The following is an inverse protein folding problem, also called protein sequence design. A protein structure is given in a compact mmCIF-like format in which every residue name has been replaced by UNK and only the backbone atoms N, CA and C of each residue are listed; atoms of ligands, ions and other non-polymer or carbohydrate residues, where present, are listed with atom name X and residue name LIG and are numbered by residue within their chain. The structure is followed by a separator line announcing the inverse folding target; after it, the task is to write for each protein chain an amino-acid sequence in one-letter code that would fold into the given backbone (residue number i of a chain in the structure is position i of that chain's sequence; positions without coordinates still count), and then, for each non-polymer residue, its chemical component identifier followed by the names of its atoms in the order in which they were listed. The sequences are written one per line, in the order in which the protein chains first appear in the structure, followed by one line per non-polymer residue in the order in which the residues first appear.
data_IF_811540997348
#
_entry.id   IF_811540997348
#
_cell.length_a   1.000
_cell.length_b   1.000
_cell.length_c   1.000
_cell.angle_alpha   90.00
_cell.angle_beta   90.00
_cell.angle_gamma   90.00
#
_symmetry.space_group_name_H-M   'P 1'
#
loop_
_entity.id
_entity.type
_entity.pdbx_description
1 polymer ?
#
# COMPACT_ATOMS: atom_id res chain seq x y z
N UNK A 1 -4.15 -13.84 11.20
CA UNK A 1 -4.17 -12.23 11.19
C UNK A 1 -2.86 -12.20 10.60
N UNK A 2 -2.50 -10.94 9.90
CA UNK A 2 -1.14 -10.80 10.14
C UNK A 2 -0.29 -9.71 10.79
N UNK A 3 0.60 -9.20 11.10
CA UNK A 3 1.75 -8.36 11.80
C UNK A 3 0.94 -7.18 11.91
N UNK A 4 0.23 -6.57 11.18
CA UNK A 4 -0.87 -5.15 11.62
C UNK A 4 -1.45 -5.03 11.63
N UNK A 5 -2.62 -6.73 11.53
CA UNK A 5 -4.06 -6.42 12.17
C UNK A 5 -3.79 -6.63 13.66
N UNK A 6 -2.73 -7.79 13.77
CA UNK A 6 -2.19 -8.16 15.52
C UNK A 6 -1.66 -6.56 15.99
N UNK A 7 -0.79 -5.48 15.59
CA UNK A 7 -0.46 -4.46 15.70
C UNK A 7 -1.50 -3.74 16.41
N UNK A 8 -2.35 -3.91 15.74
CA UNK A 8 -4.01 -2.90 15.59
C UNK A 8 -4.92 -3.50 16.69
N UNK A 9 -4.66 -4.94 16.61
CA UNK A 9 -5.20 -5.55 17.90
C UNK A 9 -4.87 -5.25 19.27
N UNK A 10 -3.52 -5.31 19.60
CA UNK A 10 -2.94 -5.50 20.95
C UNK A 10 -2.94 -3.82 21.56
N UNK A 11 -2.94 -2.80 20.32
CA UNK A 11 -2.75 -1.37 20.35
C UNK A 11 -4.39 -1.01 21.18
N UNK A 12 -5.22 -1.50 20.49
CA UNK A 12 -6.84 -1.16 21.06
C UNK A 12 -6.70 -2.06 22.38
N UNK A 13 -6.37 -2.88 22.35
CA UNK A 13 -6.38 -3.71 23.91
C UNK A 13 -5.72 -2.79 25.22
N UNK A 14 -4.78 -2.23 24.50
CA UNK A 14 -3.78 -1.55 25.27
C UNK A 14 -4.17 -0.09 25.80
N UNK A 15 -5.50 0.58 24.60
CA UNK A 15 -6.26 2.00 25.11
C UNK A 15 -7.42 1.43 26.00
N UNK A 16 -7.54 -0.13 26.11
CA UNK A 16 -8.51 -0.73 27.14
C UNK A 16 -9.57 -0.65 25.72
N UNK A 17 -9.82 -0.82 25.11
CA UNK A 17 -10.56 -1.10 23.63
C UNK A 17 -10.46 -2.82 23.75
N UNK A 18 -11.30 -3.57 24.26
CA UNK A 18 -11.15 -4.88 24.74
C UNK A 18 -11.90 -5.70 24.01
N UNK A 19 -11.87 -6.45 23.04
CA UNK A 19 -12.91 -7.81 22.49
C UNK A 19 -13.41 -8.21 22.83
N UNK A 20 -15.01 -8.39 23.14
CA UNK A 20 -16.09 -9.83 23.73
C UNK A 20 -16.18 -8.85 25.32
N UNK A 21 -15.39 -8.14 25.83
CA UNK A 21 -15.17 -7.38 26.76
C UNK A 21 -16.54 -5.79 26.94
N UNK A 22 -15.98 -4.86 26.20
CA UNK A 22 -16.60 -3.77 25.63
C UNK A 22 -17.05 -3.10 24.12
N UNK A 23 -16.31 -4.02 23.16
CA UNK A 23 -16.69 -3.61 22.16
C UNK A 23 -16.36 -5.00 21.30
N UNK A 24 -17.28 -5.41 20.55
CA UNK A 24 -16.99 -6.95 19.29
C UNK A 24 -16.51 -5.83 18.16
N UNK A 25 -15.24 -6.95 17.57
CA UNK A 25 -14.24 -6.38 16.66
C UNK A 25 -14.36 -7.55 15.48
N UNK A 26 -15.72 -7.28 14.41
CA UNK A 26 -15.84 -8.25 13.51
C UNK A 26 -14.68 -8.09 12.72
N UNK A 27 -13.94 -9.28 12.43
CA UNK A 27 -12.79 -8.98 11.23
C UNK A 27 -14.04 -9.56 9.75
N UNK A 28 -13.40 -9.35 8.22
CA UNK A 28 -13.73 -9.76 7.21
C UNK A 28 -12.25 -9.60 5.97
N UNK A 29 -12.14 -10.84 5.55
CA UNK A 29 -10.81 -10.73 5.13
C UNK A 29 -11.41 -11.11 3.22
N UNK A 30 -10.79 -10.89 2.46
CA UNK A 30 -10.82 -11.03 0.95
C UNK A 30 -9.86 -12.06 0.60
N UNK A 31 -8.89 -12.52 1.35
CA UNK A 31 -7.83 -13.83 1.39
C UNK A 31 -7.57 -13.87 -0.16
N UNK A 32 -7.34 -12.29 -0.48
CA UNK A 32 -6.33 -12.37 -1.97
C UNK A 32 -7.09 -12.11 -3.33
N UNK A 33 -8.78 -12.43 -2.86
CA UNK A 33 -10.23 -12.13 -3.56
C UNK A 33 -10.50 -11.12 -4.02
N UNK A 34 -10.03 -10.00 -4.66
CA UNK A 34 -10.65 -8.84 -4.39
C UNK A 34 -11.63 -8.13 -4.68
N UNK A 35 -12.54 -9.12 -5.78
CA UNK A 35 -13.79 -9.16 -6.09
C UNK A 35 -14.76 -9.40 -4.83
N UNK A 36 -14.82 -9.78 -3.77
CA UNK A 36 -14.80 -10.01 -2.67
C UNK A 36 -15.32 -8.71 -1.51
N UNK A 37 -14.56 -7.76 -2.00
CA UNK A 37 -14.62 -6.32 -1.34
C UNK A 37 -15.91 -5.67 -1.09
N UNK A 38 -16.45 -5.89 -2.50
CA UNK A 38 -17.45 -4.91 -2.42
C UNK A 38 -18.43 -5.47 -1.80
N UNK A 39 -19.10 -6.67 -1.86
CA UNK A 39 -19.37 -7.94 -0.50
C UNK A 39 -19.58 -8.08 0.55
N UNK A 40 -18.20 -7.92 1.08
CA UNK A 40 -17.44 -8.01 2.57
C UNK A 40 -18.03 -6.30 3.14
N UNK A 41 -17.83 -5.73 2.30
CA UNK A 41 -18.20 -4.23 2.89
C UNK A 41 -19.43 -4.17 3.06
N UNK A 42 -20.35 -4.14 2.44
CA UNK A 42 -21.87 -4.12 2.52
C UNK A 42 -22.20 -5.24 3.64
N UNK A 43 -21.83 -6.52 3.67
CA UNK A 43 -21.92 -7.25 4.89
C UNK A 43 -22.00 -6.39 6.37
N UNK A 44 -20.38 -5.61 6.15
CA UNK A 44 -20.16 -4.95 7.39
C UNK A 44 -20.84 -3.74 8.05
N UNK A 45 -21.20 -3.19 6.71
CA UNK A 45 -22.36 -2.27 6.82
C UNK A 45 -23.82 -2.47 7.28
N UNK A 46 -23.85 -3.75 6.66
CA UNK A 46 -25.55 -4.36 6.89
C UNK A 46 -25.32 -4.53 8.50
N UNK A 47 -24.61 -4.56 9.11
CA UNK A 47 -24.31 -5.26 10.81
C UNK A 47 -24.06 -3.82 11.62
N UNK A 48 -24.74 -2.83 11.49
CA UNK A 48 -25.01 -0.83 11.62
C UNK A 48 -23.42 -0.93 12.69
N UNK A 49 -22.21 -1.18 12.06
CA UNK A 49 -21.20 -0.96 13.52
C UNK A 49 -21.36 0.56 13.94
N UNK A 50 -21.02 0.47 14.88
CA UNK A 50 -20.54 2.19 15.19
C UNK A 50 -19.62 2.74 14.75
N UNK A 51 -18.38 1.82 14.00
CA UNK A 51 -16.90 2.48 13.39
C UNK A 51 -16.91 1.81 12.35
N UNK A 52 -16.35 1.91 11.46
CA UNK A 52 -15.52 0.77 10.53
C UNK A 52 -14.12 1.35 10.62
N UNK A 53 -13.12 0.35 10.52
CA UNK A 53 -11.99 0.14 10.07
C UNK A 53 -11.26 -0.66 9.18
N UNK A 54 -10.84 0.23 7.97
CA UNK A 54 -10.51 0.19 7.09
C UNK A 54 -8.55 -0.18 7.15
N UNK A 55 -8.06 -1.04 6.44
CA UNK A 55 -6.32 -1.16 6.64
C UNK A 55 -6.18 -1.98 5.17
N UNK A 56 -5.70 -0.95 4.69
CA UNK A 56 -5.10 -1.36 3.03
C UNK A 56 -5.66 -0.26 1.96
N UNK A 57 -5.01 -0.08 1.14
CA UNK A 57 -5.29 1.04 -0.07
C UNK A 57 -6.67 0.10 -0.46
N UNK A 58 -6.84 -1.21 -1.10
CA UNK A 58 -7.98 -1.47 -2.01
C UNK A 58 -8.99 -2.15 -1.00
N UNK A 59 -8.97 -1.82 0.24
CA UNK A 59 -10.32 -2.07 0.77
C UNK A 59 -11.47 -0.43 1.43
N UNK A 60 -10.35 0.39 1.53
CA UNK A 60 -11.39 1.64 1.61
C UNK A 60 -12.14 2.13 0.94
N UNK A 61 -11.86 1.98 -0.48
CA UNK A 61 -13.27 2.86 -1.32
C UNK A 61 -14.20 1.40 -1.55
N UNK A 62 -13.86 0.81 -1.40
CA UNK A 62 -15.49 -0.78 -0.96
C UNK A 62 -16.33 -0.15 -0.14
N UNK A 63 -15.26 0.04 0.82
CA UNK A 63 -15.90 0.27 2.51
C UNK A 63 -16.54 1.53 2.28
N UNK A 64 -16.12 2.75 2.13
CA UNK A 64 -16.40 3.91 1.76
C UNK A 64 -17.63 4.40 1.03
N UNK A 65 -17.80 3.60 -0.35
CA UNK A 65 -18.67 3.54 -0.98
C UNK A 65 -20.15 2.99 -0.17
N UNK A 66 -19.76 1.87 0.38
CA UNK A 66 -21.30 0.60 0.70
C UNK A 66 -21.78 1.51 2.24
N UNK A 67 -20.45 2.32 2.68
CA UNK A 67 -21.14 3.08 4.28
C UNK A 67 -22.23 4.19 3.39
N UNK A 68 -22.12 4.29 2.52
CA UNK A 68 -22.93 5.99 1.99
C UNK A 68 -23.12 7.07 2.94
N UNK A 69 -21.89 7.32 3.66
CA UNK A 69 -21.84 8.36 4.70
C UNK A 69 -22.44 8.41 5.79
N UNK A 70 -22.95 6.90 6.00
CA UNK A 70 -23.58 6.53 7.36
C UNK A 70 -22.92 6.27 8.23
N UNK A 71 -21.81 5.49 8.55
CA UNK A 71 -20.87 5.17 9.74
C UNK A 71 -19.60 5.67 9.45
N UNK A 72 -18.79 6.33 10.78
CA UNK A 72 -17.73 6.74 10.82
C UNK A 72 -16.58 5.42 9.93
N UNK A 73 -15.55 6.30 9.49
CA UNK A 73 -14.50 5.42 8.95
C UNK A 73 -13.28 5.40 9.24
N UNK A 74 -12.48 4.60 9.70
CA UNK A 74 -11.24 5.39 10.02
C UNK A 74 -10.17 4.56 9.33
N UNK A 75 -9.35 5.31 8.37
CA UNK A 75 -8.19 3.85 7.62
C UNK A 75 -7.13 4.63 7.89
N UNK A 76 -6.24 3.23 7.55
CA UNK A 76 -4.57 3.24 7.65
C UNK A 76 -4.87 2.72 5.93
N UNK A 77 -4.42 3.72 5.03
CA UNK A 77 -4.38 3.61 3.72
C UNK A 77 -3.03 3.88 2.70
N UNK A 78 -2.56 2.75 2.09
CA UNK A 78 -1.78 3.27 0.50
C UNK A 78 -2.11 4.15 -0.26
N UNK A 79 -3.64 3.98 -0.73
CA UNK A 79 -4.28 5.27 -2.01
C UNK A 79 -4.22 6.50 -0.97
N UNK A 80 -4.10 7.23 -2.05
CA UNK A 80 -4.40 8.67 -2.04
C UNK A 80 -5.79 8.63 -1.79
N UNK A 81 -6.01 9.46 -0.72
CA UNK A 81 -7.37 9.32 -0.46
C UNK A 81 -8.56 10.30 -1.08
N UNK A 82 -7.74 11.23 -2.09
CA UNK A 82 -8.07 12.52 -2.66
C UNK A 82 -8.44 11.67 -4.16
N UNK A 83 -7.10 11.46 -4.62
CA UNK A 83 -7.49 11.01 -5.94
C UNK A 83 -8.67 9.26 -6.08
N UNK A 84 -8.93 8.64 -5.09
CA UNK A 84 -9.75 7.56 -4.86
C UNK A 84 -11.03 8.14 -4.68
N UNK A 85 -11.55 9.53 -4.29
CA UNK A 85 -12.41 10.03 -4.16
C UNK A 85 -13.21 9.72 -2.79
N UNK A 86 -12.31 9.12 -1.43
CA UNK A 86 -12.52 9.19 -0.42
C UNK A 86 -12.64 10.84 0.56
N UNK A 87 -11.76 11.36 0.03
CA UNK A 87 -11.22 12.64 0.69
C UNK A 87 -11.11 13.85 -0.34
N UNK A 88 -11.44 15.24 0.10
CA UNK A 88 -12.00 16.14 -0.64
C UNK A 88 -10.16 16.74 -0.51
N UNK A 89 -9.82 17.29 0.83
CA UNK A 89 -8.50 17.18 1.45
C UNK A 89 -7.58 16.77 2.43
N UNK A 90 -6.68 16.54 2.72
CA UNK A 90 -6.32 15.70 3.58
C UNK A 90 -6.50 16.90 5.72
N UNK A 91 -6.49 18.24 5.43
CA UNK A 91 -7.05 18.79 5.77
C UNK A 91 -8.68 18.19 6.62
N UNK A 92 -9.39 18.53 5.70
CA UNK A 92 -10.52 17.93 5.86
C UNK A 92 -11.30 17.03 4.76
N UNK A 93 -10.94 15.82 5.07
CA UNK A 93 -11.14 14.36 4.52
C UNK A 93 -12.60 14.55 3.70
N UNK A 94 -13.71 14.03 4.72
CA UNK A 94 -14.78 13.96 4.00
C UNK A 94 -16.07 14.01 5.55
N UNK A 95 -17.12 13.95 5.53
CA UNK A 95 -18.06 13.37 6.40
C UNK A 95 -18.13 12.25 7.08
N UNK A 96 -17.65 10.67 6.54
CA UNK A 96 -17.66 9.86 7.66
C UNK A 96 -16.49 9.49 7.32
N UNK A 97 -14.80 9.99 6.41
CA UNK A 97 -13.97 9.16 6.57
C UNK A 97 -12.83 10.20 7.46
N UNK A 98 -11.65 9.42 8.30
CA UNK A 98 -10.27 9.77 8.82
C UNK A 98 -9.39 8.20 8.92
N UNK A 99 -7.80 9.16 9.20
CA UNK A 99 -7.10 8.12 9.81
C UNK A 99 -5.63 8.75 9.05
N UNK A 100 -5.18 7.35 8.58
CA UNK A 100 -3.67 7.82 8.19
C UNK A 100 -3.78 7.25 6.71
N UNK A 101 -2.87 8.57 6.14
CA UNK A 101 -2.44 8.07 4.46
C UNK A 101 -0.99 7.81 4.55
N UNK A 102 -0.23 6.75 3.87
CA UNK A 102 1.46 6.53 4.02
C UNK A 102 2.26 7.55 3.02
N UNK A 103 1.59 8.67 2.33
CA UNK A 103 1.88 9.94 1.42
C UNK A 103 3.27 8.79 0.50
N UNK A 104 2.97 8.20 0.15
CA UNK A 104 3.95 7.33 -0.65
C UNK A 104 4.10 8.01 -2.39
N UNK A 105 3.26 8.60 -2.92
CA UNK A 105 3.16 9.31 -3.69
C UNK A 105 4.89 10.12 -4.17
N UNK A 106 4.99 11.05 -3.55
CA UNK A 106 5.77 12.15 -3.13
C UNK A 106 7.63 11.58 -2.63
N UNK A 107 7.25 10.15 -1.67
CA UNK A 107 8.33 9.57 -1.62
C UNK A 107 8.94 8.41 -2.84
N UNK A 108 8.46 8.55 -3.77
CA UNK A 108 8.74 7.43 -5.02
C UNK A 108 9.89 8.44 -5.63
N UNK A 109 10.22 9.98 -5.66
CA UNK A 109 11.24 9.94 -6.43
C UNK A 109 12.27 10.17 -5.17
N UNK A 110 11.96 9.73 -3.85
CA UNK A 110 13.39 9.60 -3.13
C UNK A 110 13.48 8.12 -2.70
N UNK A 111 12.75 7.39 -3.32
CA UNK A 111 13.53 5.80 -3.48
C UNK A 111 14.12 5.96 -4.83
N UNK A 112 14.29 6.64 -5.61
CA UNK A 112 15.00 6.66 -7.17
C UNK A 112 16.12 6.78 -6.46
N UNK A 113 16.04 8.75 -5.71
CA UNK A 113 17.32 8.50 -5.77
C UNK A 113 18.45 7.67 -4.49
N UNK A 114 17.52 7.16 -3.43
CA UNK A 114 18.28 6.03 -3.01
C UNK A 114 18.70 5.21 -3.74
N UNK A 115 18.39 4.71 -4.60
CA UNK A 115 18.15 3.54 -5.92
C UNK A 115 19.93 3.93 -6.18
N UNK A 116 19.69 4.91 -6.56
CA UNK A 116 20.75 5.56 -7.25
C UNK A 116 22.23 5.58 -6.36
N UNK A 117 21.67 6.29 -5.18
CA UNK A 117 22.71 6.40 -4.54
C UNK A 117 23.69 5.14 -3.80
N UNK A 118 22.49 3.85 -3.79
CA UNK A 118 23.57 2.31 -3.14
C UNK A 118 23.77 1.51 -4.49
N UNK A 119 23.31 2.02 -5.26
CA UNK A 119 23.45 1.48 -6.83
C UNK A 119 24.03 2.61 -7.64
N UNK A 120 25.51 3.42 -7.56
CA UNK A 120 26.09 5.06 -8.51
C UNK A 120 25.52 4.73 -10.01
N UNK A 121 25.64 2.81 -10.76
CA UNK A 121 26.35 2.30 -11.86
C UNK A 121 24.89 2.60 -12.40
N UNK A 122 23.37 2.70 -11.87
CA UNK A 122 21.87 2.31 -12.55
C UNK A 122 21.86 3.59 -13.18
N UNK A 123 21.40 3.22 -14.68
CA UNK A 123 20.90 4.42 -15.23
C UNK A 123 19.79 4.26 -15.90
N UNK A 124 19.21 2.68 -15.87
CA UNK A 124 18.04 2.32 -16.87
C UNK A 124 16.88 1.74 -15.25
N UNK A 125 16.04 2.28 -15.21
CA UNK A 125 15.40 1.86 -13.86
C UNK A 125 13.79 0.94 -14.40
N UNK A 126 13.45 -0.18 -14.26
CA UNK A 126 12.22 -0.61 -13.91
C UNK A 126 11.67 -0.40 -13.23
N UNK A 127 9.87 0.11 -13.17
CA UNK A 127 9.07 0.57 -12.61
C UNK A 127 8.19 -0.62 -12.46
N UNK A 128 7.72 -1.46 -11.69
CA UNK A 128 6.71 -2.70 -11.73
C UNK A 128 5.68 -1.97 -10.80
N UNK A 129 4.63 -2.01 -11.18
CA UNK A 129 3.34 -1.15 -9.88
C UNK A 129 2.00 -1.84 -10.44
N UNK A 130 0.76 -1.33 -9.96
CA UNK A 130 -0.26 -1.88 -10.44
C UNK A 130 -1.58 -0.75 -10.62
N UNK A 131 -1.60 -0.76 -11.83
CA UNK A 131 -2.42 0.28 -12.30
C UNK A 131 -4.12 0.67 -11.58
N UNK A 132 -4.80 -0.50 -10.92
CA UNK A 132 -5.62 -0.36 -9.91
C UNK A 132 -5.31 0.62 -8.59
N UNK A 133 -4.55 0.85 -8.42
CA UNK A 133 -3.91 1.11 -7.03
C UNK A 133 -3.99 2.82 -7.37
N UNK A 134 -4.82 3.23 -6.65
CA UNK A 134 -5.03 5.07 -6.39
C UNK A 134 -3.70 5.91 -6.13
N UNK A 135 -2.81 5.67 -6.89
CA UNK A 135 -1.56 6.73 -6.42
C UNK A 135 -0.86 7.13 -8.05
N UNK A 136 0.17 8.11 -7.42
CA UNK A 136 0.61 8.92 -8.33
C UNK A 136 2.44 8.51 -8.59
N UNK A 137 2.73 7.41 -7.94
CA UNK A 137 3.91 7.47 -7.16
C UNK A 137 4.94 7.09 -9.13
N UNK A 138 4.39 6.61 -10.14
CA UNK A 138 5.06 6.26 -10.70
C UNK A 138 5.38 7.29 -11.72
N UNK A 139 4.41 9.25 -11.35
CA UNK A 139 4.68 10.15 -11.96
C UNK A 139 6.15 10.84 -10.95
N UNK A 140 6.17 10.31 -9.69
CA UNK A 140 7.13 11.09 -8.62
C UNK A 140 7.96 10.42 -9.25
N UNK A 141 7.99 8.94 -9.90
CA UNK A 141 9.54 8.27 -9.50
C UNK A 141 10.10 8.51 -10.91
N UNK A 142 9.20 8.82 -12.22
CA UNK A 142 9.67 9.55 -13.15
C UNK A 142 10.28 11.22 -13.27
N UNK A 143 9.68 12.10 -12.63
CA UNK A 143 10.04 12.96 -11.88
C UNK A 143 11.61 13.33 -11.49
N UNK A 144 11.85 11.74 -10.20
CA UNK A 144 13.15 11.69 -9.66
C UNK A 144 14.02 10.94 -10.72
N UNK A 145 13.56 10.18 -11.71
CA UNK A 145 14.53 9.67 -12.64
C UNK A 145 15.26 11.03 -13.22
N UNK A 146 14.21 11.78 -13.94
CA UNK A 146 14.50 12.45 -14.94
C UNK A 146 15.96 14.12 -14.00
N UNK A 147 15.63 14.08 -12.63
CA UNK A 147 16.53 14.68 -12.13
C UNK A 147 17.90 13.91 -12.17
N UNK A 148 17.98 13.18 -12.38
CA UNK A 148 19.31 12.15 -12.29
C UNK A 148 19.94 11.84 -13.21
N UNK A 149 19.39 11.94 -14.23
CA UNK A 149 19.48 11.60 -15.89
C UNK A 149 19.13 10.16 -15.94
N UNK A 150 18.39 9.38 -15.16
CA UNK A 150 17.81 7.98 -15.40
C UNK A 150 16.71 7.88 -16.24
N UNK A 151 16.80 7.31 -17.53
CA UNK A 151 16.06 6.24 -18.25
C UNK A 151 15.17 5.34 -17.33
N UNK A 152 13.88 5.86 -17.10
CA UNK A 152 12.75 5.11 -16.52
C UNK A 152 11.62 4.56 -17.55
N UNK A 153 11.43 3.04 -17.41
CA UNK A 153 10.32 2.29 -17.91
C UNK A 153 9.33 1.47 -16.99
N UNK A 154 7.47 2.04 -17.31
CA UNK A 154 7.30 1.49 -16.42
C UNK A 154 6.41 0.14 -16.70
N UNK A 155 5.89 -1.48 -16.15
CA UNK A 155 5.33 -2.06 -16.29
C UNK A 155 4.68 -2.41 -15.27
N UNK A 156 3.13 -2.31 -16.32
CA UNK A 156 1.97 -2.60 -15.29
C UNK A 156 1.70 -4.25 -15.16
N UNK A 157 0.91 -4.26 -13.70
CA UNK A 157 0.86 -5.98 -13.63
C UNK A 157 -0.78 -5.49 -12.84
N UNK A 158 -1.82 -6.15 -13.82
CA UNK A 158 -3.30 -6.18 -12.93
C UNK A 158 -3.68 -7.01 -12.01
N UNK A 159 -3.24 -8.50 -12.74
CA UNK A 159 -2.93 -9.76 -11.90
C UNK A 159 -1.50 -10.33 -11.54
N UNK A 160 -1.47 -11.50 -10.89
CA UNK A 160 -0.29 -11.73 -10.36
C UNK A 160 0.11 -12.78 -11.46
N UNK A 161 -0.24 -12.96 -12.68
CA UNK A 161 -0.26 -13.63 -14.06
C UNK A 161 0.62 -12.67 -14.73
N UNK A 162 0.69 -11.33 -14.58
CA UNK A 162 1.30 -10.56 -15.40
C UNK A 162 2.75 -10.65 -14.76
N UNK A 163 3.03 -10.72 -13.93
CA UNK A 163 4.04 -10.62 -13.32
C UNK A 163 5.45 -11.67 -14.46
N UNK A 164 5.63 -12.39 -14.91
CA UNK A 164 5.91 -12.72 -15.68
C UNK A 164 6.39 -11.81 -16.81
N UNK A 165 5.31 -11.51 -17.50
CA UNK A 165 5.66 -10.49 -18.93
C UNK A 165 6.06 -9.18 -18.16
N UNK A 166 5.80 -8.65 -17.27
CA UNK A 166 6.61 -7.33 -16.54
C UNK A 166 7.93 -7.80 -16.25
N UNK A 167 8.67 -8.90 -15.81
CA UNK A 167 9.39 -8.77 -15.44
C UNK A 167 10.32 -9.35 -16.97
N UNK A 168 10.14 -10.29 -18.31
CA UNK A 168 10.60 -10.00 -19.14
C UNK A 168 10.45 -8.68 -20.00
N UNK A 169 10.19 -7.25 -19.84
CA UNK A 169 9.75 -6.14 -20.38
C UNK A 169 11.13 -5.69 -19.59
N UNK A 170 11.42 -5.60 -18.60
CA UNK A 170 12.41 -5.39 -17.45
C UNK A 170 13.80 -5.69 -18.22
N UNK A 171 13.83 -6.71 -18.58
CA UNK A 171 15.07 -7.91 -19.02
C UNK A 171 15.55 -7.20 -20.03
N UNK A 172 14.33 -7.10 -21.15
CA UNK A 172 14.28 -6.56 -22.66
C UNK A 172 14.92 -4.89 -22.73
N UNK A 173 14.57 -4.33 -21.83
CA UNK A 173 14.59 -2.74 -21.53
C UNK A 173 16.34 -2.49 -21.15
N UNK A 174 16.82 -3.59 -20.67
CA UNK A 174 18.49 -3.50 -20.32
C UNK A 174 17.98 -3.03 -18.70
N UNK A 175 17.19 -3.02 -18.39
CA UNK A 175 17.18 -2.36 -16.87
C UNK A 175 18.75 -3.11 -16.01
N UNK A 176 18.78 -1.78 -15.06
CA UNK A 176 20.21 -2.07 -14.22
C UNK A 176 19.78 -1.49 -12.94
N UNK A 177 18.59 -1.25 -12.65
CA UNK A 177 17.85 -1.07 -11.67
C UNK A 177 16.40 -1.44 -11.13
N UNK A 178 15.33 -2.19 -10.22
CA UNK A 178 14.28 -2.00 -10.36
C UNK A 178 13.30 -1.30 -9.02
N UNK A 179 12.52 -0.33 -9.31
CA UNK A 179 11.49 0.25 -8.53
C UNK A 179 10.74 -0.82 -8.74
N UNK A 180 9.55 -1.19 -7.16
CA UNK A 180 8.61 -1.99 -6.96
C UNK A 180 7.49 -0.83 -6.46
N UNK A 181 6.24 -0.32 -6.79
CA UNK A 181 5.48 0.61 -6.43
C UNK A 181 4.30 -0.89 -5.76
N UNK A 182 4.38 -0.49 -4.15
CA UNK A 182 3.71 -1.29 -3.33
C UNK A 182 2.41 -1.32 -2.83
N UNK A 183 1.57 -2.23 -3.88
CA UNK A 183 0.53 -2.37 -3.55
C UNK A 183 -0.09 -4.07 -2.68
N UNK A 184 -1.26 -4.56 -2.93
CA UNK A 184 -1.50 -5.62 -2.37
C UNK A 184 -0.67 -6.76 -3.50
N UNK A 185 -1.18 -6.16 -4.74
CA UNK A 185 -0.80 -7.05 -5.73
C UNK A 185 0.57 -7.28 -5.65
N UNK A 186 1.40 -6.11 -5.70
CA UNK A 186 2.90 -6.49 -5.73
C UNK A 186 3.38 -6.77 -4.43
N UNK A 187 2.66 -7.05 -3.16
CA UNK A 187 3.12 -7.11 -1.83
C UNK A 187 3.02 -8.79 -2.10
N UNK A 188 1.89 -9.62 -3.03
CA UNK A 188 1.25 -11.29 -3.19
C UNK A 188 2.95 -11.50 -3.70
N UNK A 189 3.22 -11.34 -4.38
CA UNK A 189 4.48 -11.81 -5.17
C UNK A 189 5.96 -11.06 -4.75
N UNK A 190 6.08 -10.61 -3.51
CA UNK A 190 7.46 -9.89 -3.02
C UNK A 190 8.57 -10.72 -3.49
N UNK A 191 8.62 -11.90 -2.76
CA UNK A 191 9.25 -13.33 -2.78
C UNK A 191 10.06 -13.54 -4.04
N UNK A 192 9.02 -13.32 -4.89
CA UNK A 192 9.35 -13.48 -6.62
C UNK A 192 10.14 -12.40 -7.25
N UNK A 193 9.90 -10.97 -6.79
CA UNK A 193 10.83 -10.00 -7.68
C UNK A 193 11.52 -10.32 -6.81
N UNK A 194 12.03 -10.27 -5.26
CA UNK A 194 13.08 -10.08 -4.99
C UNK A 194 14.38 -11.33 -5.38
N UNK A 195 14.08 -12.72 -5.50
CA UNK A 195 14.70 -13.99 -5.93
C UNK A 195 15.04 -12.91 -7.51
N UNK A 196 13.89 -12.71 -8.26
CA UNK A 196 14.40 -12.65 -9.59
C UNK A 196 15.54 -10.85 -9.98
N UNK A 197 15.53 -9.91 -8.70
CA UNK A 197 16.43 -9.15 -8.75
C UNK A 197 18.18 -9.81 -7.85
N UNK A 198 18.08 -10.70 -7.26
CA UNK A 198 19.39 -11.58 -6.29
C UNK A 198 19.67 -12.52 -7.83
N UNK A 199 18.85 -13.15 -8.44
CA UNK A 199 19.63 -14.19 -9.77
C UNK A 199 19.68 -13.23 -10.52
N UNK A 200 19.49 -12.09 -10.92
CA UNK A 200 20.16 -11.34 -12.18
C UNK A 200 20.81 -10.29 -11.47
N UNK A 201 21.51 -9.97 -9.91
CA UNK A 201 22.21 -9.12 -9.29
C UNK A 201 21.64 -7.74 -9.73
N UNK A 202 20.14 -7.69 -10.01
CA UNK A 202 19.54 -6.49 -10.37
C UNK A 202 19.31 -5.61 -9.12
N UNK A 203 19.47 -4.23 -8.57
CA UNK A 203 19.26 -3.63 -7.06
C UNK A 203 17.64 -3.76 -7.48
N UNK A 204 17.20 -3.98 -6.05
CA UNK A 204 15.57 -4.14 -6.50
C UNK A 204 15.26 -3.06 -5.06
N UNK A 205 14.53 -2.03 -5.35
CA UNK A 205 13.82 -1.02 -4.08
C UNK A 205 12.21 -1.35 -3.52
N UNK A 206 11.73 -1.27 -2.70
CA UNK A 206 10.03 -0.65 -2.81
C UNK A 206 9.87 0.01 -1.58
N UNK A 207 8.86 0.67 -1.44
CA UNK A 207 8.31 1.36 -0.55
C UNK A 207 7.88 0.72 1.08
N UNK A 208 7.17 -0.90 0.97
CA UNK A 208 7.23 -1.76 1.96
C UNK A 208 8.48 -2.38 2.45
N UNK A 209 9.00 -1.97 4.03
CA UNK A 209 9.92 -3.20 4.58
C UNK A 209 9.83 -5.15 3.91
N UNK A 210 8.48 -5.41 3.75
CA UNK A 210 8.42 -6.73 3.55
C UNK A 210 9.02 -7.25 2.25
N UNK A 211 9.58 -6.26 1.09
CA UNK A 211 10.24 -6.42 -0.08
C UNK A 211 11.58 -6.90 0.58
N UNK A 212 12.37 -5.71 1.55
CA UNK A 212 13.71 -6.00 1.91
C UNK A 212 13.34 -7.35 2.65
N UNK A 213 12.50 -7.57 3.31
CA UNK A 213 12.97 -9.20 3.71
C UNK A 213 12.33 -9.71 3.42
N UNK A 214 12.30 -10.36 2.07
CA UNK A 214 12.38 -11.41 0.80
C UNK A 214 13.00 -10.68 0.22
N UNK A 215 14.34 -10.07 0.45
CA UNK A 215 15.40 -9.97 -0.32
C UNK A 215 16.13 -9.04 -1.06
N UNK A 216 14.70 -7.87 -1.28
CA UNK A 216 15.14 -6.74 -2.36
C UNK A 216 16.13 -5.94 -1.46
N UNK A 217 17.16 -5.49 -2.36
CA UNK A 217 18.33 -4.42 -1.31
C UNK A 217 17.83 -3.61 -0.48
N UNK A 218 16.89 -2.42 -0.88
CA UNK A 218 16.29 -2.15 -0.03
C UNK A 218 14.85 -1.17 0.34
N UNK A 219 14.05 -1.06 1.26
CA UNK A 219 13.41 -0.27 1.32
C UNK A 219 13.04 0.74 2.36
N UNK A 220 12.31 1.96 1.58
CA UNK A 220 12.28 3.11 2.19
C UNK A 220 10.97 3.64 2.22
N UNK A 221 10.17 3.71 3.13
CA UNK A 221 8.21 3.74 3.43
C UNK A 221 7.98 3.69 5.26
N UNK A 222 6.84 4.12 5.33
CA UNK A 222 6.29 3.64 6.60
C UNK A 222 6.22 2.36 6.96
N UNK A 223 6.10 2.26 8.55
CA UNK A 223 6.21 0.74 9.10
C UNK A 223 4.66 0.92 9.44
N UNK A 224 4.36 0.12 8.15
CA UNK A 224 2.32 -0.67 8.27
C UNK A 224 2.14 -0.74 9.72
N UNK A 225 2.89 -1.34 10.44
CA UNK A 225 2.72 -2.50 11.79
C UNK A 225 2.38 -0.97 12.77
N UNK A 226 3.47 -0.20 12.42
CA UNK A 226 3.14 1.20 13.85
C UNK A 226 2.24 2.19 13.57
N UNK A 227 2.13 2.53 12.11
CA UNK A 227 1.02 3.06 11.53
C UNK A 227 -0.47 2.66 11.64
N UNK A 228 -0.91 1.24 12.31
CA UNK A 228 -1.52 0.37 12.23
C UNK A 228 -2.10 0.90 13.86
N UNK A 229 -0.75 0.90 14.25
CA UNK A 229 -0.98 1.62 16.45
C UNK A 229 -1.86 2.66 16.41
N UNK A 230 -1.45 3.67 15.59
CA UNK A 230 -1.65 5.08 15.86
C UNK A 230 -3.33 5.46 14.78
N UNK A 231 -3.43 4.54 14.50
CA UNK A 231 -5.18 4.35 14.27
C UNK A 231 -5.84 4.31 15.43
N UNK A 232 -5.62 4.04 16.31
CA UNK A 232 -6.19 3.80 17.97
C UNK A 232 -6.96 5.11 18.23
N UNK A 233 -5.48 6.32 18.15
CA UNK A 233 -5.84 7.70 18.47
C UNK A 233 -6.87 7.88 17.62
N UNK A 234 -7.48 8.05 16.38
CA UNK A 234 -8.76 8.16 15.76
C UNK A 234 -9.78 7.46 16.33
N UNK A 235 -9.96 5.97 16.79
CA UNK A 235 -10.59 5.33 17.11
C UNK A 235 -11.58 5.78 18.55
N UNK A 236 -10.53 6.22 19.73
CA UNK A 236 -10.38 6.89 20.94
C UNK A 236 -11.47 8.39 20.38
N UNK A 237 -11.54 9.06 19.55
CA UNK A 237 -11.89 10.53 19.40
C UNK A 237 -13.17 9.93 18.60
N UNK A 238 -13.79 8.58 18.14
CA UNK A 238 -15.30 8.68 17.66
C UNK A 238 -16.23 7.84 18.85
#
# INVERSE_FOLDING_TARGET
MGPVDQSLKDALAQAGILDGRNVEIVFRYANGVPDRLVELATELVAQRPTLLLAIGGDVIKPLFEASKGSVPIVGGVSDNPIRSGIAVSLARPSKNFTGITFLTDEMAAKRIELLKQVAPNVRKVGVIFNPQHFDDEVTFARRGAESLDLELTAYPINVIADLDTALKGVEASRADGLLVISSRLTGVVAAKIAQYGQERRLPVIASWREFADSGALLSYGPSRSFEAKRLVGYVQKI
#
